data_IF_555621717560
#
_entry.id   IF_555621717560
#
_cell.length_a   1.000
_cell.length_b   1.000
_cell.length_c   1.000
_cell.angle_alpha   90.00
_cell.angle_beta   90.00
_cell.angle_gamma   90.00
#
_symmetry.space_group_name_H-M   'P 1'
#
loop_
_entity.id
_entity.type
_entity.pdbx_description
1 polymer ?
#
# COMPACT_ATOMS: atom_id res chain seq x y z
N UNK A 1 36.47 9.81 -20.20
CA UNK A 1 35.02 8.78 -20.30
C UNK A 1 35.27 8.64 -18.87
N UNK A 2 33.82 8.79 -18.03
CA UNK A 2 34.06 8.22 -16.47
C UNK A 2 32.57 7.05 -16.78
N UNK A 3 33.37 6.07 -15.90
CA UNK A 3 32.74 5.04 -16.24
C UNK A 3 31.35 5.55 -15.06
N UNK A 4 30.38 4.84 -15.83
CA UNK A 4 29.14 4.58 -15.13
C UNK A 4 29.03 4.00 -13.88
N UNK A 5 28.30 5.21 -12.92
CA UNK A 5 28.49 4.04 -11.11
C UNK A 5 27.80 3.10 -11.17
N UNK A 6 28.44 1.99 -10.44
CA UNK A 6 27.37 0.64 -10.58
C UNK A 6 26.15 0.42 -9.93
N UNK A 7 25.61 1.71 -9.29
CA UNK A 7 24.50 1.88 -8.62
C UNK A 7 23.54 2.18 -9.91
N UNK A 8 23.86 2.58 -11.13
CA UNK A 8 22.64 3.12 -12.26
C UNK A 8 22.54 1.21 -12.90
N UNK A 9 23.17 0.52 -12.45
CA UNK A 9 23.16 -0.88 -13.52
C UNK A 9 22.19 -1.75 -12.39
N UNK A 10 21.93 -1.53 -11.47
CA UNK A 10 21.60 -2.33 -10.10
C UNK A 10 20.44 -2.01 -10.35
N UNK A 11 19.47 -0.79 -10.47
CA UNK A 11 18.40 -0.58 -10.50
C UNK A 11 17.55 -1.18 -11.72
N UNK A 12 18.12 -2.07 -12.99
CA UNK A 12 17.63 -2.67 -13.97
C UNK A 12 17.49 -4.21 -13.88
N UNK A 13 18.01 -4.69 -12.79
CA UNK A 13 18.27 -6.20 -12.40
C UNK A 13 17.16 -6.62 -11.94
N UNK A 14 16.36 -5.70 -11.06
CA UNK A 14 15.34 -5.91 -10.22
C UNK A 14 13.98 -6.61 -10.78
N UNK A 15 14.07 -6.54 -11.89
CA UNK A 15 12.76 -6.87 -12.99
C UNK A 15 13.00 -8.40 -13.06
N UNK A 16 13.63 -9.31 -12.65
CA UNK A 16 13.67 -10.94 -12.40
C UNK A 16 13.11 -11.77 -11.25
N UNK A 17 13.18 -10.80 -9.89
CA UNK A 17 12.47 -11.27 -8.76
C UNK A 17 10.85 -10.79 -9.14
N UNK A 18 10.06 -11.93 -9.06
CA UNK A 18 8.69 -11.35 -8.66
C UNK A 18 8.49 -11.10 -7.29
N UNK A 19 8.79 -9.77 -6.63
CA UNK A 19 8.12 -9.26 -5.78
C UNK A 19 6.89 -8.45 -5.91
N UNK A 20 6.08 -9.19 -5.56
CA UNK A 20 4.58 -8.76 -5.77
C UNK A 20 4.50 -8.08 -5.06
N UNK A 21 4.63 -7.02 -4.66
CA UNK A 21 3.72 -6.22 -3.66
C UNK A 21 2.66 -6.16 -3.60
N UNK A 22 1.89 -7.45 -2.79
CA UNK A 22 0.61 -7.51 -2.51
C UNK A 22 0.09 -6.75 -1.15
N UNK A 23 -0.29 -5.81 -0.96
CA UNK A 23 -0.60 -5.96 0.07
C UNK A 23 -2.28 -6.52 0.11
N UNK A 24 -2.12 -7.98 0.51
CA UNK A 24 -3.12 -9.32 0.33
C UNK A 24 -3.44 -9.54 1.43
N UNK A 25 -4.28 -8.96 2.80
CA UNK A 25 -4.41 -9.08 3.67
C UNK A 25 -5.75 -10.24 4.08
N UNK A 26 -5.56 -11.39 4.37
CA UNK A 26 -6.37 -12.48 4.77
C UNK A 26 -6.02 -14.07 4.10
N UNK A 27 -6.59 -14.93 5.51
CA UNK A 27 -6.24 -16.53 5.76
C UNK A 27 -6.38 -17.03 4.00
N UNK A 28 -7.32 -16.31 3.29
CA UNK A 28 -7.50 -16.82 1.51
C UNK A 28 -7.21 -15.97 0.88
N UNK A 29 -6.55 -16.54 -0.76
CA UNK A 29 -6.84 -15.39 -1.60
C UNK A 29 -7.52 -14.58 -1.89
N UNK A 30 -9.07 -15.10 -1.40
CA UNK A 30 -9.80 -14.18 -2.41
C UNK A 30 -10.37 -12.71 -1.59
N UNK A 31 -9.78 -12.83 -0.59
CA UNK A 31 -10.07 -11.37 -0.12
C UNK A 31 -9.38 -9.95 -0.73
N UNK A 32 -8.23 -10.22 -1.07
CA UNK A 32 -7.39 -8.98 -1.54
C UNK A 32 -6.66 -9.09 -2.57
N UNK A 33 -7.06 -9.49 -3.53
CA UNK A 33 -6.47 -9.82 -5.09
C UNK A 33 -5.24 -9.52 -5.70
N UNK A 34 -4.41 -10.44 -4.48
CA UNK A 34 -3.36 -10.57 -5.01
C UNK A 34 -2.82 -10.90 -6.35
N UNK A 35 -1.71 -10.67 -6.95
CA UNK A 35 -1.85 -11.39 -8.25
C UNK A 35 -1.27 -13.16 -8.28
N UNK A 36 -1.28 -13.48 -7.08
CA UNK A 36 -0.82 -14.98 -6.96
C UNK A 36 -1.42 -16.10 -7.58
N UNK A 37 -2.56 -16.11 -7.87
CA UNK A 37 -3.48 -17.04 -8.82
C UNK A 37 -2.49 -16.54 -10.47
N UNK A 38 -2.31 -15.89 -10.34
CA UNK A 38 -1.50 -15.33 -12.01
C UNK A 38 -0.02 -15.90 -11.76
N UNK A 39 0.42 -15.80 -11.26
CA UNK A 39 1.97 -16.24 -10.80
C UNK A 39 2.08 -17.91 -11.06
N UNK A 40 0.59 -18.43 -9.72
CA UNK A 40 0.76 -19.94 -9.69
C UNK A 40 0.51 -20.43 -11.45
N UNK A 41 -0.53 -19.63 -12.36
CA UNK A 41 -0.57 -20.13 -13.66
C UNK A 41 0.75 -20.73 -14.19
N UNK A 42 1.79 -20.10 -14.09
CA UNK A 42 3.53 -20.07 -14.69
C UNK A 42 4.11 -21.29 -14.04
N UNK A 43 4.29 -21.70 -12.61
CA UNK A 43 4.28 -22.61 -12.37
C UNK A 43 4.71 -22.52 -10.52
N UNK A 44 5.02 -23.44 -10.22
CA UNK A 44 4.87 -23.75 -8.27
C UNK A 44 6.45 -23.33 -7.86
N UNK A 45 6.53 -22.16 -8.17
CA UNK A 45 7.67 -21.39 -7.54
C UNK A 45 6.96 -20.68 -5.88
N UNK A 46 8.12 -20.89 -5.03
CA UNK A 46 8.13 -20.30 -3.77
C UNK A 46 7.52 -19.02 -3.76
N UNK A 47 6.44 -18.42 -3.11
CA UNK A 47 6.15 -17.23 -3.31
C UNK A 47 6.32 -16.54 -1.92
N UNK A 48 6.86 -15.10 -2.05
CA UNK A 48 7.45 -14.35 -0.76
C UNK A 48 6.33 -13.39 -1.11
N UNK A 49 5.95 -13.32 0.25
CA UNK A 49 5.01 -11.96 0.57
C UNK A 49 6.06 -10.31 0.63
N UNK A 50 5.62 -9.21 0.25
CA UNK A 50 6.35 -8.35 0.64
C UNK A 50 5.46 -7.02 0.76
N UNK A 51 6.24 -6.45 1.94
CA UNK A 51 5.69 -4.67 1.73
C UNK A 51 6.84 -3.48 2.00
N UNK A 52 6.85 -2.77 0.87
CA UNK A 52 7.66 -1.83 1.12
C UNK A 52 6.95 -0.46 1.26
N UNK A 53 7.82 -0.13 1.65
CA UNK A 53 7.50 1.91 2.07
C UNK A 53 8.27 2.84 1.12
N UNK A 54 9.69 2.32 0.51
CA UNK A 54 10.40 2.70 -0.61
C UNK A 54 9.73 3.48 -1.74
N UNK A 55 10.52 4.41 -1.97
CA UNK A 55 9.41 5.18 -3.12
C UNK A 55 10.72 5.88 -4.11
N UNK A 56 9.79 5.97 -5.27
CA UNK A 56 10.55 6.67 -5.92
C UNK A 56 9.87 6.81 -7.54
N UNK A 57 10.56 8.25 -8.11
CA UNK A 57 9.71 8.82 -8.95
C UNK A 57 10.45 8.63 -10.22
N UNK A 58 9.39 8.17 -11.06
CA UNK A 58 10.11 7.77 -12.26
C UNK A 58 9.82 9.22 -13.55
N UNK A 59 11.13 9.39 -13.97
CA UNK A 59 11.08 10.54 -14.60
C UNK A 59 11.56 10.32 -16.50
N UNK A 60 12.05 9.43 -16.32
CA UNK A 60 12.18 8.16 -17.88
C UNK A 60 12.33 7.16 -17.90
N UNK A 61 12.56 6.47 -18.81
CA UNK A 61 12.34 4.49 -19.31
C UNK A 61 13.77 4.62 -18.57
N UNK A 62 15.02 5.34 -18.43
CA UNK A 62 16.58 4.91 -17.61
C UNK A 62 16.56 6.11 -16.40
N UNK A 63 15.47 6.77 -16.20
CA UNK A 63 15.93 7.33 -15.23
C UNK A 63 14.54 7.33 -14.28
N UNK A 64 15.23 7.39 -12.90
CA UNK A 64 13.98 6.68 -11.93
C UNK A 64 15.00 7.95 -10.36
N UNK A 65 14.03 8.53 -9.97
CA UNK A 65 14.55 9.31 -8.55
C UNK A 65 14.14 8.38 -7.60
N UNK A 66 15.15 8.35 -6.49
CA UNK A 66 15.09 7.39 -5.50
C UNK A 66 14.47 8.16 -4.30
N UNK A 67 13.58 8.48 -3.87
CA UNK A 67 12.71 9.75 -2.90
C UNK A 67 13.00 8.80 -1.61
N UNK A 68 12.42 7.70 -0.81
CA UNK A 68 12.43 7.33 0.40
C UNK A 68 13.23 6.15 0.41
N UNK A 69 13.79 6.02 1.66
CA UNK A 69 14.87 4.82 1.75
C UNK A 69 14.62 4.14 2.98
N UNK A 70 13.69 2.90 2.97
CA UNK A 70 13.09 2.50 4.05
C UNK A 70 13.25 0.97 3.68
N UNK A 71 13.49 0.17 4.65
CA UNK A 71 13.59 -1.44 4.14
C UNK A 71 12.27 -1.78 3.76
N UNK A 72 12.46 -3.23 2.68
CA UNK A 72 11.15 -3.72 2.23
C UNK A 72 11.42 -5.58 3.13
N UNK A 73 10.11 -5.10 3.50
CA UNK A 73 10.20 -6.33 4.81
C UNK A 73 9.05 -7.50 4.29
N UNK A 74 9.53 -8.52 4.55
CA UNK A 74 9.62 -9.77 3.24
C UNK A 74 9.21 -10.76 4.65
N UNK A 75 8.18 -12.12 4.28
CA UNK A 75 7.53 -13.20 4.64
C UNK A 75 7.17 -14.26 4.12
N UNK A 76 7.36 -15.16 4.79
CA UNK A 76 6.51 -16.68 3.89
C UNK A 76 4.97 -16.37 3.47
N UNK A 77 5.00 -16.81 2.17
CA UNK A 77 3.58 -16.86 2.00
C UNK A 77 3.27 -18.47 1.22
N UNK A 78 2.23 -19.26 1.58
CA UNK A 78 1.62 -19.82 1.27
C UNK A 78 2.56 -21.36 1.60
N UNK A 79 3.33 -21.75 2.77
CA UNK A 79 4.22 -22.26 3.23
C UNK A 79 5.86 -22.29 2.81
N UNK A 80 5.69 -20.90 1.73
CA UNK A 80 7.47 -20.57 1.65
C UNK A 80 8.33 -21.14 3.36
N UNK A 81 9.26 -22.04 2.94
CA UNK A 81 10.20 -21.67 4.21
C UNK A 81 11.20 -20.14 4.27
N UNK A 82 11.32 -20.49 5.95
CA UNK A 82 11.57 -18.75 6.38
C UNK A 82 13.05 -18.58 5.54
N UNK A 83 13.69 -19.69 6.33
CA UNK A 83 15.17 -19.79 5.83
C UNK A 83 15.26 -19.04 4.06
N UNK A 84 14.41 -19.40 3.46
CA UNK A 84 14.28 -19.28 2.11
C UNK A 84 13.79 -17.69 1.87
N UNK A 85 13.00 -17.08 2.60
CA UNK A 85 12.68 -15.51 2.98
C UNK A 85 14.24 -14.49 3.65
N UNK A 86 14.75 -15.15 4.17
CA UNK A 86 16.34 -14.93 4.66
C UNK A 86 17.06 -14.68 3.46
N UNK A 87 17.54 -16.07 2.81
CA UNK A 87 18.17 -15.90 1.76
C UNK A 87 18.07 -14.63 1.02
N UNK A 88 16.67 -14.67 0.66
CA UNK A 88 16.26 -13.22 0.10
C UNK A 88 16.33 -12.38 0.52
N UNK A 89 16.26 -12.14 1.98
CA UNK A 89 16.25 -10.64 2.01
C UNK A 89 17.75 -9.95 2.39
N UNK A 90 19.00 -11.24 2.55
CA UNK A 90 20.37 -10.98 2.38
C UNK A 90 21.21 -11.13 1.23
N UNK A 91 20.33 -11.56 0.28
CA UNK A 91 19.98 -11.27 -1.42
C UNK A 91 20.13 -9.35 -1.74
N UNK A 92 18.92 -8.99 -0.88
CA UNK A 92 18.32 -8.27 -1.53
C UNK A 92 19.59 -6.49 -0.96
N UNK A 93 19.85 -6.97 0.55
CA UNK A 93 20.93 -6.52 0.94
C UNK A 93 22.34 -6.57 0.70
N UNK A 94 22.50 -7.31 0.07
CA UNK A 94 24.05 -7.71 -0.89
C UNK A 94 23.93 -6.42 -2.21
N UNK A 95 23.25 -6.47 -2.41
CA UNK A 95 22.69 -5.05 -3.56
C UNK A 95 22.95 -3.60 -3.22
N UNK A 96 22.63 -3.34 -1.80
CA UNK A 96 23.22 -2.45 -1.10
C UNK A 96 21.55 -1.46 -0.93
N UNK A 97 20.40 -2.30 -1.28
CA UNK A 97 19.21 -2.07 -0.38
C UNK A 97 18.52 -2.35 0.95
N UNK A 98 17.42 -2.05 1.40
CA UNK A 98 17.21 -2.79 2.57
C UNK A 98 15.84 -3.20 2.74
N UNK A 99 16.62 -4.49 3.66
CA UNK A 99 15.56 -5.87 3.64
C UNK A 99 15.47 -5.99 4.81
N UNK A 100 14.04 -6.56 5.05
CA UNK A 100 13.97 -7.48 6.48
C UNK A 100 13.00 -8.58 6.59
N UNK A 101 13.55 -9.90 6.79
CA UNK A 101 12.61 -11.43 6.87
C UNK A 101 11.75 -11.43 7.91
N UNK A 102 10.66 -11.61 8.07
CA UNK A 102 9.56 -11.93 9.04
C UNK A 102 9.32 -12.92 8.94
N UNK A 103 9.17 -13.76 10.26
CA UNK A 103 8.50 -15.37 10.03
C UNK A 103 6.95 -15.16 9.49
N UNK A 104 6.21 -14.25 10.39
CA UNK A 104 5.00 -13.41 9.80
C UNK A 104 5.15 -12.42 9.63
N UNK A 105 4.53 -11.85 8.04
CA UNK A 105 4.47 -10.12 7.25
C UNK A 105 3.10 -9.85 8.02
N UNK A 106 2.10 -10.72 8.20
CA UNK A 106 0.85 -10.06 8.24
C UNK A 106 0.59 -9.20 9.00
N UNK A 107 1.34 -9.07 10.59
CA UNK A 107 0.97 -7.80 11.10
C UNK A 107 1.52 -6.21 10.35
N UNK A 108 2.35 -6.61 9.89
CA UNK A 108 2.87 -5.01 8.97
C UNK A 108 2.13 -4.85 7.62
N UNK A 109 1.73 -5.93 7.24
CA UNK A 109 0.75 -5.86 5.62
C UNK A 109 -0.35 -5.02 6.57
N UNK A 110 -0.95 -5.89 7.27
CA UNK A 110 -2.72 -5.16 8.41
C UNK A 110 -1.87 -3.43 8.48
N UNK A 111 -0.88 -3.09 9.34
CA UNK A 111 -0.55 -1.56 9.73
C UNK A 111 -0.39 -0.97 8.59
N UNK A 112 0.18 -1.25 7.22
CA UNK A 112 -0.07 -0.91 6.02
C UNK A 112 -1.50 -0.49 5.23
N UNK A 113 -1.70 -1.36 5.03
CA UNK A 113 -3.20 -1.73 4.69
C UNK A 113 -4.23 -0.57 5.23
N UNK A 114 -4.10 -0.43 5.83
CA UNK A 114 -4.94 0.52 7.24
C UNK A 114 -4.52 1.65 6.69
N UNK A 115 -3.39 2.29 6.65
CA UNK A 115 -2.84 3.50 6.26
C UNK A 115 -3.20 4.03 4.82
N UNK A 116 -2.82 3.32 4.00
CA UNK A 116 -3.12 2.92 2.86
C UNK A 116 -4.68 3.38 2.75
N UNK A 117 -5.71 2.10 3.29
CA UNK A 117 -7.19 2.26 2.88
C UNK A 117 -7.85 3.42 3.31
N UNK A 118 -7.06 4.39 4.57
CA UNK A 118 -7.32 5.50 4.88
C UNK A 118 -6.64 6.59 4.03
N UNK A 119 -5.48 7.05 4.13
CA UNK A 119 -4.85 7.93 3.19
C UNK A 119 -5.15 8.14 1.79
N UNK A 120 -4.97 6.48 0.92
CA UNK A 120 -5.02 7.30 -0.35
C UNK A 120 -6.31 7.54 -0.39
N UNK A 121 -7.37 6.87 -0.13
CA UNK A 121 -8.82 7.87 -0.32
C UNK A 121 -9.30 9.35 0.09
N UNK A 122 -8.83 9.21 0.86
CA UNK A 122 -9.23 10.65 1.64
C UNK A 122 -8.10 11.34 1.10
N UNK A 123 -6.83 11.21 0.12
CA UNK A 123 -6.61 12.30 -0.73
C UNK A 123 -7.08 12.12 -2.09
N UNK A 124 -7.28 11.00 -2.12
CA UNK A 124 -8.25 10.91 -3.65
C UNK A 124 -9.52 12.02 -4.06
N UNK A 125 -9.89 11.71 -2.85
CA UNK A 125 -11.62 12.90 -2.83
C UNK A 125 -11.40 13.77 -2.52
N UNK A 126 -10.22 13.92 -2.12
CA UNK A 126 -10.11 16.18 -1.17
C UNK A 126 -9.33 16.78 -2.47
N UNK A 127 -8.36 16.04 -3.05
CA UNK A 127 -7.32 16.46 -3.88
C UNK A 127 -6.23 17.11 -2.98
N UNK A 128 -6.01 16.53 -1.57
CA UNK A 128 -4.66 16.92 -0.93
C UNK A 128 -3.89 15.99 -0.99
N UNK A 129 -2.69 16.21 -0.95
CA UNK A 129 -1.70 15.30 -0.91
C UNK A 129 -1.23 15.45 0.73
N UNK A 130 -0.78 14.03 1.21
CA UNK A 130 -0.45 13.69 2.04
C UNK A 130 0.54 15.16 3.15
N UNK A 131 -0.28 15.13 3.83
CA UNK A 131 0.80 16.41 4.78
C UNK A 131 0.34 16.85 5.71
N UNK A 132 0.16 17.83 6.76
CA UNK A 132 0.03 18.25 8.35
C UNK A 132 -1.85 17.99 8.26
N UNK A 133 -2.40 18.56 7.59
CA UNK A 133 -4.03 18.05 6.89
C UNK A 133 -4.20 17.35 8.02
N UNK A 134 -3.53 16.03 6.94
CA UNK A 134 -4.20 14.37 7.34
C UNK A 134 -3.83 14.25 9.34
N UNK A 135 -3.01 14.56 9.91
CA UNK A 135 -2.62 14.45 11.74
C UNK A 135 -3.24 15.64 12.19
N UNK A 136 -3.66 16.80 11.57
CA UNK A 136 -4.48 17.78 12.56
C UNK A 136 -5.48 17.94 13.07
N UNK A 137 -5.56 18.08 14.32
CA UNK A 137 -6.77 17.92 15.16
C UNK A 137 -7.01 18.76 16.14
N UNK A 138 -6.78 20.27 16.14
CA UNK A 138 -6.93 21.29 16.76
C UNK A 138 -8.65 22.11 16.56
N UNK A 139 -8.92 22.36 15.67
CA UNK A 139 -9.88 22.72 15.34
C UNK A 139 -10.73 21.36 14.57
N UNK A 140 -12.37 21.80 15.09
CA UNK A 140 -13.32 21.09 14.77
C UNK A 140 -14.13 20.25 13.18
N UNK A 141 -13.02 21.87 12.58
CA UNK A 141 -13.14 21.24 10.91
C UNK A 141 -12.06 20.34 10.74
N UNK A 142 -10.76 20.19 10.95
CA UNK A 142 -9.64 19.70 10.69
C UNK A 142 -9.71 18.04 10.57
N UNK A 143 -9.25 17.43 9.45
CA UNK A 143 -9.13 16.71 8.58
C UNK A 143 -8.57 15.37 9.44
N UNK A 144 -7.89 15.55 10.59
CA UNK A 144 -7.18 14.75 10.83
C UNK A 144 -8.23 13.69 11.66
N UNK A 145 -9.39 14.45 12.23
CA UNK A 145 -10.20 13.54 13.00
C UNK A 145 -11.14 12.79 11.90
N UNK A 146 -10.92 12.91 11.04
CA UNK A 146 -11.78 11.84 10.10
C UNK A 146 -10.45 10.46 9.84
N UNK A 147 -9.22 11.08 9.66
CA UNK A 147 -8.26 10.26 9.48
C UNK A 147 -8.32 8.94 10.24
N UNK A 148 -8.09 9.62 11.79
CA UNK A 148 -7.95 9.10 13.40
C UNK A 148 -9.49 8.08 12.94
N UNK A 149 -10.35 8.44 12.94
CA UNK A 149 -11.66 8.00 13.29
C UNK A 149 -11.82 6.33 11.67
N UNK A 150 -11.14 6.98 10.76
CA UNK A 150 -11.10 5.83 9.65
C UNK A 150 -9.74 5.19 10.48
N UNK A 151 -8.76 5.36 10.89
CA UNK A 151 -8.09 4.37 11.32
C UNK A 151 -8.16 3.52 12.31
N UNK A 152 -8.83 3.82 13.65
CA UNK A 152 -9.86 3.22 14.57
C UNK A 152 -10.83 2.09 14.17
N UNK A 153 -11.54 2.35 13.11
CA UNK A 153 -12.49 1.26 12.23
C UNK A 153 -10.97 0.08 11.49
N UNK A 154 -10.01 0.56 11.30
CA UNK A 154 -9.14 -0.20 10.59
C UNK A 154 -8.42 -1.36 11.60
N UNK A 155 -8.03 -0.91 12.82
CA UNK A 155 -7.66 -1.39 13.91
C UNK A 155 -8.71 -1.90 14.53
N UNK A 156 -9.97 -2.00 14.64
CA UNK A 156 -11.39 -2.51 15.02
C UNK A 156 -11.31 -4.27 14.23
N UNK A 157 -10.98 -3.79 12.65
CA UNK A 157 -10.96 -5.02 11.76
C UNK A 157 -9.77 -5.87 11.88
N UNK A 158 -8.78 -5.43 12.21
CA UNK A 158 -7.25 -6.33 12.55
C UNK A 158 -7.85 -7.14 13.65
N UNK A 159 -7.72 -6.36 14.60
CA UNK A 159 -8.52 -6.48 16.28
C UNK A 159 -9.14 -8.13 15.80
N UNK A 160 -10.42 -8.10 15.15
CA UNK A 160 -10.80 -9.04 15.37
C UNK A 160 -10.34 -9.94 14.29
N UNK A 161 -9.52 -9.71 13.16
CA UNK A 161 -9.24 -10.68 12.16
C UNK A 161 -8.17 -11.57 13.04
N UNK A 162 -7.50 -10.89 14.84
CA UNK A 162 -6.34 -12.03 15.58
C UNK A 162 -5.48 -11.41 15.22
N UNK A 163 -5.35 -10.12 14.92
CA UNK A 163 -4.01 -9.64 14.01
C UNK A 163 -3.60 -8.62 14.87
N UNK A 164 -2.53 -8.61 16.15
CA UNK A 164 -1.74 -7.50 16.38
C UNK A 164 -0.56 -6.68 15.42
N UNK A 165 -1.15 -5.38 15.45
CA UNK A 165 -0.43 -4.44 14.33
C UNK A 165 1.24 -4.59 14.63
N UNK A 166 1.92 -4.45 13.60
CA UNK A 166 3.51 -3.91 13.84
C UNK A 166 3.79 -2.97 14.36
N UNK A 167 3.10 -1.67 13.55
CA UNK A 167 3.11 -0.33 14.18
C UNK A 167 1.64 0.33 14.09
N UNK A 168 1.25 1.27 14.84
CA UNK A 168 0.41 1.25 14.96
C UNK A 168 -0.49 2.29 13.62
N UNK A 169 -1.38 2.56 12.65
CA UNK A 169 -1.63 3.23 11.61
C UNK A 169 -1.63 4.63 11.61
N UNK A 170 -1.99 4.77 12.93
CA UNK A 170 -1.90 6.62 13.19
C UNK A 170 -1.02 7.61 13.73
N UNK A 171 0.06 6.86 14.27
CA UNK A 171 1.48 7.01 14.44
C UNK A 171 2.65 7.04 13.33
N UNK A 172 1.66 5.90 12.50
CA UNK A 172 2.38 6.05 11.40
C UNK A 172 2.42 7.21 10.57
N UNK A 173 0.83 7.86 10.29
CA UNK A 173 0.57 8.91 10.01
C UNK A 173 1.01 9.99 10.20
N UNK A 174 1.35 10.56 11.68
CA UNK A 174 1.57 11.42 12.55
C UNK A 174 2.87 11.78 12.12
N UNK A 175 3.75 10.79 12.26
CA UNK A 175 4.97 10.50 11.91
C UNK A 175 5.11 10.98 10.46
N UNK A 176 4.84 10.66 9.51
CA UNK A 176 4.81 10.37 8.54
C UNK A 176 4.81 12.34 7.59
N UNK A 177 3.17 13.16 8.21
CA UNK A 177 2.95 14.15 7.86
C UNK A 177 4.04 15.21 8.51
N UNK A 178 4.65 14.62 9.22
CA UNK A 178 6.10 15.91 9.69
C UNK A 178 7.22 15.70 9.14
N UNK A 179 7.24 14.78 8.02
CA UNK A 179 8.31 14.56 6.94
C UNK A 179 8.63 15.92 5.70
N UNK A 180 8.21 16.87 6.07
CA UNK A 180 8.11 18.29 5.21
C UNK A 180 7.86 18.46 4.20
N UNK A 181 8.10 17.21 3.30
CA UNK A 181 7.47 17.03 1.65
C UNK A 181 6.13 16.97 1.79
N UNK A 182 5.08 17.31 0.85
CA UNK A 182 4.32 16.99 0.39
C UNK A 182 4.49 15.43 -0.41
N UNK A 183 3.48 14.56 0.03
CA UNK A 183 3.60 13.05 -0.55
C UNK A 183 2.36 12.76 -1.30
N UNK A 184 2.38 12.57 -2.37
CA UNK A 184 1.13 12.08 -3.33
C UNK A 184 0.86 10.73 -3.14
N UNK A 185 -0.21 10.13 -2.77
CA UNK A 185 -0.71 8.69 -2.67
C UNK A 185 -1.09 8.58 -4.13
N UNK A 186 -0.64 7.51 -4.90
CA UNK A 186 -0.97 6.62 -5.84
C UNK A 186 -2.11 7.04 -6.41
N UNK A 187 -3.18 6.67 -5.26
CA UNK A 187 -4.63 6.72 -5.55
C UNK A 187 -5.34 8.46 -6.65
N UNK A 188 -4.42 9.43 -5.50
CA UNK A 188 -5.05 11.00 -5.90
C UNK A 188 -4.11 10.82 -7.58
N UNK A 189 -2.65 10.53 -7.59
CA UNK A 189 -2.53 10.46 -9.11
C UNK A 189 -3.49 10.34 -10.16
N UNK A 190 -4.18 8.92 -9.80
CA UNK A 190 -4.78 8.12 -10.40
C UNK A 190 -5.94 8.61 -11.00
N UNK A 191 -6.87 9.72 -10.03
CA UNK A 191 -7.72 10.30 -9.77
C UNK A 191 -7.49 11.56 -10.82
N UNK A 192 -6.39 12.10 -10.68
CA UNK A 192 -6.47 13.38 -11.34
C UNK A 192 -6.49 12.80 -12.82
N UNK A 193 -5.12 11.74 -13.44
CA UNK A 193 -5.29 11.29 -14.56
C UNK A 193 -6.47 10.53 -14.95
N UNK A 194 -7.88 10.48 -14.28
CA UNK A 194 -8.76 9.40 -14.64
C UNK A 194 -8.56 8.33 -14.97
N UNK A 195 -7.75 7.43 -14.47
CA UNK A 195 -7.43 6.39 -14.77
C UNK A 195 -7.96 5.17 -13.21
N UNK A 196 -8.64 3.99 -13.95
CA UNK A 196 -9.30 3.00 -12.91
C UNK A 196 -7.71 2.97 -11.73
N UNK A 197 -9.01 2.79 -10.62
CA UNK A 197 -7.70 3.23 -8.76
C UNK A 197 -7.70 1.79 -8.72
N UNK A 198 -6.54 1.81 -7.40
CA UNK A 198 -6.63 0.39 -6.23
C UNK A 198 -7.59 0.39 -5.22
N UNK A 199 -9.00 1.16 -5.65
CA UNK A 199 -9.49 1.02 -4.85
C UNK A 199 -9.91 -0.25 -3.81
N UNK A 200 -10.66 -0.78 -4.55
CA UNK A 200 -11.05 -2.31 -4.94
C UNK A 200 -10.30 -3.42 -3.78
N UNK A 201 -8.52 -3.19 -4.17
CA UNK A 201 -7.87 -4.03 -3.64
C UNK A 201 -7.27 -3.43 -2.16
N UNK A 202 -7.57 -2.38 -1.92
CA UNK A 202 -7.02 -1.53 -0.81
C UNK A 202 -8.25 -1.43 0.16
N UNK A 203 -8.84 -0.45 -0.17
CA UNK A 203 -10.65 -0.37 0.95
C UNK A 203 -11.76 -1.29 0.89
N UNK A 204 -11.28 -1.65 -0.81
CA UNK A 204 -12.70 -2.63 -0.65
C UNK A 204 -12.36 -4.14 -0.18
N UNK A 205 -11.19 -4.32 0.44
CA UNK A 205 -10.52 -5.19 1.16
C UNK A 205 -10.81 -5.51 2.63
N UNK A 206 -10.59 -4.05 3.14
CA UNK A 206 -10.53 -4.01 4.22
C UNK A 206 -12.08 -4.14 4.79
N UNK A 207 -13.10 -3.64 3.87
CA UNK A 207 -14.24 -3.79 3.88
C UNK A 207 -15.09 -5.05 3.87
N UNK A 208 -14.73 -5.82 2.48
CA UNK A 208 -14.89 -7.47 3.29
C UNK A 208 -14.40 -8.30 4.39
N UNK A 209 -12.89 -7.82 4.76
CA UNK A 209 -12.72 -8.53 6.20
C UNK A 209 -13.47 -8.01 7.10
N UNK A 210 -14.04 -6.80 7.26
CA UNK A 210 -14.93 -6.60 8.17
C UNK A 210 -16.22 -7.10 8.37
N UNK A 211 -16.89 -7.16 7.07
CA UNK A 211 -17.99 -7.89 6.66
C UNK A 211 -17.52 -9.38 7.24
N UNK A 212 -16.26 -10.31 6.99
CA UNK A 212 -16.40 -11.61 7.34
C UNK A 212 -16.43 -11.41 9.43
N UNK A 213 -16.02 -10.27 9.52
CA UNK A 213 -15.44 -10.17 11.20
C UNK A 213 -16.78 -10.10 11.87
N UNK A 214 -17.70 -9.46 11.08
CA UNK A 214 -18.97 -8.90 11.44
C UNK A 214 -18.51 -7.33 12.74
N UNK A 215 -17.76 -7.06 11.58
CA UNK A 215 -17.17 -5.25 12.13
C UNK A 215 -17.85 -3.88 11.61
N UNK A 216 -18.15 -3.19 12.26
CA UNK A 216 -18.55 -2.39 11.57
C UNK A 216 -17.84 -1.31 11.04
N UNK A 217 -18.07 -0.87 9.83
CA UNK A 217 -16.82 0.31 9.33
C UNK A 217 -17.33 1.24 8.01
N UNK A 218 -18.11 2.25 8.39
CA UNK A 218 -19.29 2.93 7.95
C UNK A 218 -18.32 3.76 7.01
N UNK A 219 -17.54 4.44 7.95
CA UNK A 219 -16.48 5.22 6.94
C UNK A 219 -15.87 4.85 5.92
N UNK A 220 -15.25 3.98 6.15
CA UNK A 220 -14.37 3.34 4.96
C UNK A 220 -15.32 2.75 3.95
N UNK A 221 -16.48 1.86 4.37
CA UNK A 221 -17.67 1.65 3.66
C UNK A 221 -18.15 2.92 2.70
N UNK A 222 -17.97 4.09 3.23
CA UNK A 222 -18.49 5.59 2.52
C UNK A 222 -17.47 6.05 1.55
N UNK A 223 -16.22 5.73 2.15
CA UNK A 223 -15.41 6.51 1.67
C UNK A 223 -14.94 5.30 -0.18
N UNK A 224 -15.35 4.05 0.03
CA UNK A 224 -14.97 3.13 -1.04
C UNK A 224 -16.25 3.59 -1.83
N UNK A 225 -17.74 3.61 -1.41
CA UNK A 225 -18.80 3.99 -2.73
C UNK A 225 -18.11 5.46 -3.54
N UNK A 226 -17.49 5.57 -2.55
CA UNK A 226 -17.52 7.76 -3.24
C UNK A 226 -16.60 7.62 -4.24
N UNK A 227 -15.21 6.41 -4.21
CA UNK A 227 -14.53 6.56 -5.33
C UNK A 227 -14.91 5.99 -6.47
N UNK A 228 -15.68 4.90 -5.73
CA UNK A 228 -16.06 3.97 -7.11
C UNK A 228 -17.18 4.93 -8.06
N UNK A 229 -17.67 5.64 -7.62
CA UNK A 229 -18.84 7.00 -7.88
C UNK A 229 -18.08 7.96 -8.37
N UNK A 230 -16.75 8.01 -8.21
CA UNK A 230 -15.85 8.97 -8.69
C UNK A 230 -15.39 8.20 -10.18
N UNK A 231 -14.67 7.21 -10.11
CA UNK A 231 -14.61 6.70 -11.06
C UNK A 231 -15.65 6.36 -12.39
N UNK A 232 -16.49 6.24 -12.10
CA UNK A 232 -18.08 6.45 -12.52
C UNK A 232 -18.17 7.28 -13.37
N UNK A 233 -18.21 8.85 -12.59
CA UNK A 233 -18.16 10.15 -13.38
C UNK A 233 -17.69 10.45 -14.49
N UNK A 234 -16.40 9.46 -14.81
CA UNK A 234 -15.54 9.84 -16.02
C UNK A 234 -16.38 9.41 -17.16
N UNK A 235 -16.87 8.08 -16.96
CA UNK A 235 -17.58 7.52 -18.30
C UNK A 235 -18.60 8.66 -19.15
N UNK A 236 -19.52 9.43 -17.71
CA UNK A 236 -20.61 10.41 -17.86
C UNK A 236 -20.14 11.38 -18.86
N UNK A 237 -18.81 12.20 -18.46
CA UNK A 237 -18.26 13.31 -18.78
C UNK A 237 -18.21 13.29 -20.81
N UNK A 238 -17.73 11.74 -21.09
CA UNK A 238 -17.28 11.62 -22.30
C UNK A 238 -18.54 11.63 -23.13
N UNK A 239 -19.72 11.06 -22.37
CA UNK A 239 -21.30 11.09 -23.26
C UNK A 239 -22.23 12.97 -23.06
N UNK A 240 -21.33 13.77 -22.47
CA UNK A 240 -22.04 15.40 -22.47
C UNK A 240 -21.15 16.10 -23.65
N UNK A 241 -20.39 15.53 -24.15
CA UNK A 241 -19.29 16.04 -24.84
C UNK A 241 -19.31 15.62 -26.79
N UNK A 242 -20.43 14.27 -26.51
CA UNK A 242 -20.51 13.96 -27.98
C UNK A 242 -21.64 14.43 -28.22
#
# INVERSE_FOLDING_TARGET
MRRPSTRSALVAVLVGVAVLAAAAVGRTDAAAGGKQPIVRRHGDWPIVSAVTFMSGTRHADTHVEYVLDTETWLGPYNGTPYDRVEELAGLIESSGLKAKAFPDLRPAQWSKLIFNATVNAVAALTGLPHGPHFGEEAARGDLGHLVHALMDEGKAVAAAAGIELHEDPWEMNVLATRRGSAHYPSMLEDVEARRPTEIEMITGSLVREAERHEVPVPLHSTLYRLIKAKEASWALEKGRHE
#
